data_IF_159625134699
#
_entry.id   IF_159625134699
#
_cell.length_a   1.000
_cell.length_b   1.000
_cell.length_c   1.000
_cell.angle_alpha   90.00
_cell.angle_beta   90.00
_cell.angle_gamma   90.00
#
_symmetry.space_group_name_H-M   'P 1'
#
loop_
_entity.id
_entity.type
_entity.pdbx_description
1 polymer ?
#
# COMPACT_ATOMS: atom_id res chain seq x y z
N UNK A 1 -4.30 -12.75 23.39
CA UNK A 1 -3.72 -12.66 21.76
C UNK A 1 -2.73 -13.89 21.35
N UNK A 2 -1.86 -13.57 21.79
CA UNK A 2 -0.98 -14.51 21.59
C UNK A 2 -1.03 -16.29 21.52
N UNK A 3 -2.19 -16.58 22.44
CA UNK A 3 -2.43 -17.80 22.29
C UNK A 3 -3.62 -18.24 21.81
N UNK A 4 -4.17 -17.32 21.03
CA UNK A 4 -5.84 -17.30 20.59
C UNK A 4 -5.68 -16.84 19.40
N UNK A 5 -4.68 -16.11 18.78
CA UNK A 5 -4.40 -16.11 17.42
C UNK A 5 -3.91 -16.65 16.61
N UNK A 6 -3.39 -16.62 15.49
CA UNK A 6 -2.34 -17.33 14.90
C UNK A 6 -1.61 -16.51 14.29
N UNK A 7 -0.07 -16.28 13.55
CA UNK A 7 0.32 -15.38 13.19
C UNK A 7 -0.29 -14.56 11.86
N UNK A 8 -1.07 -15.45 11.13
CA UNK A 8 -1.86 -14.63 9.90
C UNK A 8 -2.71 -13.68 10.23
N UNK A 9 -2.77 -13.59 11.62
CA UNK A 9 -4.12 -12.52 12.06
C UNK A 9 -3.77 -11.14 12.98
N UNK A 10 -4.55 -10.31 13.06
CA UNK A 10 -3.46 -8.95 13.19
C UNK A 10 -3.95 -9.07 14.71
N UNK A 11 -3.09 -8.88 15.46
CA UNK A 11 -2.86 -8.59 17.01
C UNK A 11 -2.85 -7.40 17.16
N UNK A 12 -3.17 -6.96 18.63
CA UNK A 12 -3.39 -5.53 19.25
C UNK A 12 -1.76 -5.38 19.51
N UNK A 13 -1.14 -5.93 20.48
CA UNK A 13 0.33 -5.62 20.95
C UNK A 13 1.03 -5.44 19.46
N UNK A 14 1.08 -6.47 18.56
CA UNK A 14 2.24 -5.89 17.22
C UNK A 14 1.63 -4.55 16.51
N UNK A 15 0.18 -4.22 16.77
CA UNK A 15 -0.46 -3.24 16.02
C UNK A 15 -0.22 -1.87 16.59
N UNK A 16 0.13 -2.09 17.84
CA UNK A 16 -0.07 -0.76 18.44
C UNK A 16 1.61 -0.45 18.23
N UNK A 17 2.52 -1.37 18.87
CA UNK A 17 4.15 -1.27 18.43
C UNK A 17 4.24 -0.96 16.93
N UNK A 18 3.59 -1.54 15.81
CA UNK A 18 3.68 -0.90 14.84
C UNK A 18 3.74 0.67 14.66
N UNK A 19 2.44 1.26 15.35
CA UNK A 19 2.26 2.86 15.23
C UNK A 19 2.93 3.59 16.22
N UNK A 20 3.34 3.02 16.82
CA UNK A 20 4.46 3.56 17.75
C UNK A 20 5.47 3.84 17.06
N UNK A 21 6.22 2.94 16.92
CA UNK A 21 7.09 3.25 16.20
C UNK A 21 7.01 4.09 14.69
N UNK A 22 5.98 4.16 13.99
CA UNK A 22 5.62 4.87 12.90
C UNK A 22 5.79 6.23 13.42
N UNK A 23 4.90 7.06 14.32
CA UNK A 23 4.95 7.96 14.94
C UNK A 23 6.03 8.50 15.06
N UNK A 24 7.23 7.56 15.61
CA UNK A 24 8.22 7.71 16.35
C UNK A 24 9.56 8.30 15.37
N UNK A 25 9.32 7.12 14.70
CA UNK A 25 10.25 7.65 12.97
C UNK A 25 9.67 8.60 12.49
N UNK A 26 8.54 9.25 11.88
CA UNK A 26 8.15 10.04 11.21
C UNK A 26 8.64 11.67 12.22
N UNK A 27 8.68 11.64 13.81
CA UNK A 27 9.06 12.44 14.69
C UNK A 27 10.12 12.84 14.70
N UNK A 28 11.28 11.60 14.00
CA UNK A 28 12.69 11.63 13.78
C UNK A 28 13.56 11.59 15.02
N UNK A 29 12.35 11.05 15.78
CA UNK A 29 13.05 10.41 17.39
C UNK A 29 13.62 8.69 16.94
N UNK A 30 14.71 8.68 16.36
CA UNK A 30 15.82 7.39 15.82
C UNK A 30 15.67 7.33 17.02
N UNK A 31 16.63 7.31 18.38
CA UNK A 31 16.91 6.40 19.78
C UNK A 31 15.60 6.06 20.32
N UNK A 32 14.57 6.74 20.41
CA UNK A 32 13.68 5.98 20.82
C UNK A 32 12.69 4.85 20.32
N UNK A 33 12.49 5.30 18.93
CA UNK A 33 12.25 4.39 17.74
C UNK A 33 12.96 3.15 18.09
N UNK A 34 14.14 3.36 18.23
CA UNK A 34 15.41 2.11 18.27
C UNK A 34 14.74 1.14 19.71
N UNK A 35 14.66 2.05 20.46
CA UNK A 35 14.97 1.30 22.33
C UNK A 35 13.11 0.41 21.97
N UNK A 36 12.04 1.14 21.58
CA UNK A 36 11.10 0.69 21.21
C UNK A 36 11.08 -0.39 20.20
N UNK A 37 11.87 -0.59 19.48
CA UNK A 37 12.41 -1.68 18.48
C UNK A 37 12.82 -2.91 19.09
N UNK A 38 14.04 -2.68 20.26
CA UNK A 38 14.49 -3.71 20.43
C UNK A 38 13.70 -4.55 21.61
N UNK A 39 12.95 -3.33 22.64
CA UNK A 39 11.71 -3.66 23.55
C UNK A 39 10.72 -4.97 22.92
N UNK A 40 10.44 -4.65 21.84
CA UNK A 40 9.41 -5.25 21.35
C UNK A 40 9.51 -6.44 20.52
N UNK A 41 10.71 -6.76 19.87
CA UNK A 41 11.35 -7.62 19.46
C UNK A 41 12.19 -8.40 20.79
N UNK A 42 12.25 -7.94 21.86
CA UNK A 42 13.06 -8.50 22.97
C UNK A 42 11.75 -9.31 23.66
N UNK A 43 10.29 -9.15 23.74
CA UNK A 43 9.47 -9.31 24.48
C UNK A 43 9.33 -11.32 24.34
N UNK A 44 9.35 -11.82 25.25
CA UNK A 44 9.20 -12.96 25.98
C UNK A 44 7.48 -13.17 26.27
N UNK A 45 6.72 -14.12 25.58
CA UNK A 45 5.71 -14.79 25.99
C UNK A 45 5.73 -16.28 26.01
N UNK A 46 5.71 -17.18 27.11
CA UNK A 46 5.96 -18.12 27.35
C UNK A 46 7.02 -18.89 26.33
N UNK A 47 7.54 -18.58 26.71
CA UNK A 47 9.29 -19.03 25.64
C UNK A 47 8.97 -18.54 24.58
N UNK A 48 8.01 -17.92 23.73
CA UNK A 48 8.33 -17.62 22.67
C UNK A 48 8.36 -16.03 22.42
N UNK A 49 9.13 -15.20 20.99
CA UNK A 49 8.83 -14.16 20.98
C UNK A 49 7.21 -13.98 20.17
N UNK A 50 6.66 -13.21 20.51
CA UNK A 50 5.37 -13.10 19.92
C UNK A 50 5.75 -12.05 18.76
N UNK A 51 6.95 -10.79 18.41
CA UNK A 51 7.06 -9.88 17.91
C UNK A 51 8.44 -10.17 16.84
N UNK A 52 8.21 -10.94 15.62
CA UNK A 52 9.06 -11.26 14.36
C UNK A 52 10.00 -10.48 13.86
N UNK A 53 9.54 -9.14 14.03
CA UNK A 53 10.21 -8.33 13.16
C UNK A 53 12.08 -8.59 13.43
N UNK A 54 12.47 -8.47 12.00
CA UNK A 54 13.97 -8.60 11.45
C UNK A 54 14.46 -7.37 11.45
N UNK A 55 13.76 -6.18 11.11
CA UNK A 55 14.62 -5.09 10.72
C UNK A 55 13.49 -3.75 11.08
N UNK A 56 13.65 -2.52 12.18
CA UNK A 56 13.11 -1.00 11.87
C UNK A 56 12.58 -1.08 11.12
N UNK A 57 12.84 -1.57 9.47
CA UNK A 57 12.27 -0.60 8.62
C UNK A 57 11.51 -1.40 8.14
N UNK A 58 10.96 -2.75 8.64
CA UNK A 58 10.04 -3.59 8.36
C UNK A 58 8.86 -3.84 10.03
N UNK A 59 8.12 -3.15 10.27
CA UNK A 59 7.59 -3.34 11.29
C UNK A 59 5.80 -3.52 11.21
N UNK A 60 5.35 -4.51 10.23
CA UNK A 60 3.90 -4.77 10.25
C UNK A 60 2.73 -5.16 11.03
N UNK A 61 1.66 -5.31 11.62
CA UNK A 61 0.99 -5.56 12.88
C UNK A 61 0.91 -6.91 12.54
N UNK A 62 0.92 -7.55 11.26
CA UNK A 62 1.27 -8.81 10.58
C UNK A 62 2.49 -9.20 9.99
N UNK A 63 3.44 -9.96 10.70
CA UNK A 63 4.82 -10.41 10.21
C UNK A 63 4.85 -12.14 9.98
N UNK A 64 5.11 -12.21 8.56
CA UNK A 64 5.14 -13.62 8.15
C UNK A 64 6.63 -13.99 8.07
N UNK A 65 7.17 -14.52 8.47
CA UNK A 65 8.52 -15.55 8.68
C UNK A 65 8.92 -16.02 7.45
N UNK A 66 10.53 -16.04 7.48
CA UNK A 66 10.96 -16.68 5.92
C UNK A 66 10.52 -16.48 4.43
N UNK A 67 9.91 -14.87 4.09
CA UNK A 67 9.33 -14.00 3.26
C UNK A 67 10.65 -13.19 2.78
N UNK A 68 10.75 -13.14 1.56
CA UNK A 68 11.73 -12.48 0.81
C UNK A 68 11.51 -10.98 1.60
N UNK A 69 12.94 -10.14 1.44
CA UNK A 69 12.36 -8.84 2.37
C UNK A 69 13.42 -7.87 1.01
N UNK A 70 13.08 -6.46 0.57
CA UNK A 70 13.33 -5.56 0.07
C UNK A 70 12.58 -4.11 -0.05
N UNK A 71 13.10 -3.47 -0.17
CA UNK A 71 12.55 -1.84 -0.36
C UNK A 71 12.04 -1.95 -1.58
N UNK A 72 13.04 -2.41 -3.28
CA UNK A 72 12.09 -2.27 -3.94
C UNK A 72 12.60 -3.46 -4.83
N UNK A 73 11.42 -4.21 -5.77
CA UNK A 73 11.28 -5.08 -6.57
C UNK A 73 11.84 -5.08 -7.82
N UNK A 74 12.96 -5.01 -8.08
CA UNK A 74 13.30 -5.27 -9.44
C UNK A 74 14.20 -6.27 -10.14
N UNK A 75 14.51 -6.32 -11.67
CA UNK A 75 15.44 -7.19 -12.26
C UNK A 75 14.69 -8.97 -12.00
N UNK A 76 15.34 -9.47 -11.81
CA UNK A 76 14.78 -11.06 -11.39
C UNK A 76 13.74 -11.04 -10.42
N UNK A 77 13.59 -10.09 -9.87
CA UNK A 77 12.63 -9.97 -8.83
C UNK A 77 11.47 -9.30 -8.77
N UNK A 78 11.28 -8.30 -10.09
CA UNK A 78 10.18 -7.85 -10.18
C UNK A 78 9.12 -8.33 -10.85
N UNK A 79 7.84 -8.32 -9.73
CA UNK A 79 6.67 -8.88 -10.09
C UNK A 79 6.02 -8.99 -11.58
N UNK A 80 5.59 -10.48 -11.94
CA UNK A 80 5.34 -10.27 -13.44
C UNK A 80 3.97 -9.15 -13.69
N UNK A 81 3.29 -8.86 -12.82
CA UNK A 81 2.07 -7.84 -13.28
C UNK A 81 2.82 -6.56 -13.57
N UNK A 82 3.84 -6.45 -12.86
CA UNK A 82 4.67 -5.03 -12.87
C UNK A 82 4.73 -4.94 -14.39
N UNK A 83 5.43 -5.63 -15.30
CA UNK A 83 5.47 -6.07 -16.77
C UNK A 83 4.13 -5.49 -17.38
N UNK A 84 3.40 -6.23 -16.68
CA UNK A 84 1.86 -6.49 -17.88
C UNK A 84 1.00 -5.05 -17.33
N UNK A 85 1.17 -4.27 -16.27
CA UNK A 85 0.74 -2.99 -16.27
C UNK A 85 1.42 -1.89 -17.03
N UNK A 86 2.82 -1.82 -17.56
CA UNK A 86 3.58 -1.30 -18.66
C UNK A 86 3.04 -1.38 -19.92
N UNK A 87 2.87 -2.68 -20.14
CA UNK A 87 2.44 -3.31 -21.75
C UNK A 87 1.29 -2.80 -22.06
N UNK A 88 -0.20 -2.97 -20.88
CA UNK A 88 -0.94 -2.35 -20.87
C UNK A 88 -1.38 -1.08 -20.91
N UNK A 89 -0.36 -0.04 -20.17
CA UNK A 89 -0.54 1.11 -19.33
C UNK A 89 -1.57 1.91 -20.57
N UNK A 90 -1.45 1.68 -22.25
CA UNK A 90 -2.31 2.62 -22.75
C UNK A 90 -3.75 2.61 -22.63
N UNK A 91 -4.81 1.13 -22.10
CA UNK A 91 -5.67 1.27 -21.92
C UNK A 91 -6.32 1.69 -20.33
N UNK A 92 -4.97 1.58 -19.40
CA UNK A 92 -5.25 2.16 -18.54
C UNK A 92 -5.77 3.91 -18.43
N UNK A 93 -4.55 4.54 -19.42
CA UNK A 93 -4.45 5.94 -19.65
C UNK A 93 -5.73 6.42 -20.75
N UNK A 94 -6.73 5.51 -20.90
CA UNK A 94 -7.87 5.87 -22.07
C UNK A 94 -8.61 5.79 -20.98
N UNK A 95 -8.73 5.00 -19.92
CA UNK A 95 -9.78 4.93 -19.19
C UNK A 95 -9.93 6.40 -18.22
N UNK A 96 -8.15 6.64 -17.68
CA UNK A 96 -8.41 7.82 -17.12
C UNK A 96 -8.36 9.22 -17.66
N UNK A 97 -8.26 9.05 -18.75
CA UNK A 97 -8.32 10.02 -19.39
C UNK A 97 -9.91 10.41 -19.40
N UNK A 98 -11.05 9.37 -19.82
CA UNK A 98 -11.98 9.08 -20.13
C UNK A 98 -12.94 9.77 -18.82
N UNK A 99 -11.99 9.39 -17.71
CA UNK A 99 -12.84 9.22 -16.25
C UNK A 99 -12.72 10.88 -15.84
N UNK A 100 -11.52 11.71 -16.12
CA UNK A 100 -11.43 12.86 -16.02
C UNK A 100 -11.76 14.15 -16.87
N UNK A 101 -12.03 13.85 -18.09
CA UNK A 101 -12.84 14.75 -19.48
C UNK A 101 -14.10 14.70 -19.19
N UNK A 102 -14.70 13.11 -19.23
CA UNK A 102 -16.16 13.14 -19.57
C UNK A 102 -16.92 12.70 -17.97
N UNK A 103 -16.38 11.86 -17.52
CA UNK A 103 -16.92 11.22 -16.13
C UNK A 103 -16.94 11.95 -14.81
N UNK A 104 -15.82 12.69 -14.63
CA UNK A 104 -15.87 13.50 -13.80
C UNK A 104 -17.23 13.83 -13.00
N UNK A 105 -18.00 14.82 -13.45
CA UNK A 105 -19.34 14.34 -12.67
C UNK A 105 -19.91 13.21 -12.39
N UNK A 106 -19.93 11.82 -12.69
CA UNK A 106 -20.08 10.94 -12.53
C UNK A 106 -19.38 10.35 -11.11
N UNK A 107 -18.18 10.17 -11.51
CA UNK A 107 -17.31 10.18 -10.36
C UNK A 107 -17.54 10.61 -9.12
N UNK A 108 -17.80 12.13 -9.41
CA UNK A 108 -18.32 13.02 -7.83
C UNK A 108 -19.46 12.31 -7.46
N UNK A 109 -20.79 12.24 -8.26
CA UNK A 109 -21.89 11.90 -7.90
C UNK A 109 -21.89 10.20 -7.49
N UNK A 110 -21.39 9.29 -7.77
CA UNK A 110 -21.02 7.94 -6.89
C UNK A 110 -20.39 8.05 -5.76
N UNK A 111 -19.58 8.96 -5.21
CA UNK A 111 -19.06 9.29 -4.14
C UNK A 111 -17.74 7.94 -3.98
N UNK A 112 -17.68 7.05 -5.18
CA UNK A 112 -16.32 6.11 -5.15
C UNK A 112 -14.99 6.92 -4.96
N UNK A 113 -14.87 8.35 -4.97
CA UNK A 113 -13.48 9.01 -5.04
C UNK A 113 -14.12 9.55 -3.54
N UNK A 114 -12.69 9.28 -2.68
CA UNK A 114 -12.65 9.32 -1.15
C UNK A 114 -11.78 9.62 -0.58
N UNK A 115 -11.56 10.77 0.18
CA UNK A 115 -10.25 10.52 1.21
C UNK A 115 -9.43 9.23 1.47
N UNK A 116 -8.21 9.68 0.84
CA UNK A 116 -7.55 7.93 0.88
C UNK A 116 -6.82 8.44 2.71
N UNK A 117 -7.35 7.47 3.52
CA UNK A 117 -6.18 7.27 4.79
C UNK A 117 -5.58 8.88 5.32
N UNK A 118 -7.06 9.47 5.61
CA UNK A 118 -6.57 10.75 6.01
C UNK A 118 -5.49 11.28 7.47
N UNK A 119 -5.68 9.89 8.57
CA UNK A 119 -4.44 10.37 9.59
C UNK A 119 -3.22 10.43 9.11
N UNK A 120 -2.75 9.88 7.78
CA UNK A 120 -1.47 10.02 6.87
C UNK A 120 -0.86 11.14 5.83
N UNK A 121 -2.09 11.96 5.42
CA UNK A 121 -1.71 13.37 5.25
C UNK A 121 -1.01 13.94 5.83
N UNK A 122 0.21 14.78 5.56
CA UNK A 122 0.52 16.05 6.43
C UNK A 122 0.41 16.88 5.79
N UNK A 123 0.52 18.78 6.82
CA UNK A 123 0.01 19.82 6.68
C UNK A 123 -1.29 20.05 6.30
N UNK A 124 -1.44 21.14 5.70
CA UNK A 124 -2.23 21.81 5.14
C UNK A 124 -2.88 22.15 3.85
N UNK A 125 -1.79 22.00 2.96
CA UNK A 125 -1.90 22.37 1.11
C UNK A 125 -1.84 20.78 0.55
N UNK A 126 -2.01 19.69 0.67
CA UNK A 126 -2.35 18.42 -0.14
C UNK A 126 -3.49 17.75 0.09
N UNK A 127 -4.49 17.12 -0.95
CA UNK A 127 -5.13 16.27 -1.15
C UNK A 127 -4.72 15.10 -1.55
N UNK A 128 -4.93 13.54 -0.39
CA UNK A 128 -5.16 12.33 -1.28
C UNK A 128 -6.42 11.79 -0.78
N UNK A 129 -6.41 11.64 -2.55
CA UNK A 129 -7.78 10.40 -2.68
C UNK A 129 -7.81 9.37 -3.32
N UNK A 130 -8.54 8.82 -3.26
CA UNK A 130 -8.49 7.09 -3.69
C UNK A 130 -9.82 6.75 -4.59
N UNK A 131 -9.54 6.03 -5.27
CA UNK A 131 -11.04 5.55 -6.66
C UNK A 131 -10.55 3.92 -6.29
N UNK A 132 -11.37 3.43 -5.15
CA UNK A 132 -11.19 2.09 -5.06
C UNK A 132 -11.65 1.14 -5.89
N UNK A 133 -11.35 -0.10 -7.37
CA UNK A 133 -11.47 -1.09 -7.66
C UNK A 133 -12.14 -2.27 -7.50
N UNK A 134 -11.10 -3.09 -6.19
CA UNK A 134 -11.18 -3.92 -5.47
C UNK A 134 -10.40 -4.10 -4.53
N UNK A 135 -10.56 -4.91 -3.55
CA UNK A 135 -10.87 -5.13 -2.55
C UNK A 135 -11.63 -6.13 -1.54
N UNK A 136 -10.80 -6.79 -0.51
CA UNK A 136 -11.82 -7.62 -0.07
C UNK A 136 -11.71 -8.48 -1.26
N UNK A 137 -11.32 -9.30 -1.99
CA UNK A 137 -11.75 -10.34 -2.64
C UNK A 137 -13.57 -9.92 -3.82
N UNK A 138 -13.39 -8.44 -3.90
CA UNK A 138 -14.61 -7.97 -4.30
C UNK A 138 -14.43 -6.98 -5.10
N UNK A 139 -14.91 -6.97 -6.52
CA UNK A 139 -15.01 -5.84 -7.31
C UNK A 139 -15.40 -4.60 -7.05
N UNK A 140 -15.92 -3.40 -7.23
CA UNK A 140 -16.78 -2.16 -7.05
C UNK A 140 -16.89 -2.05 -8.34
N UNK A 141 -18.24 -2.97 -8.81
CA UNK A 141 -18.77 -3.03 -9.54
C UNK A 141 -19.00 -1.70 -10.29
N UNK A 142 -19.86 -0.26 -9.62
CA UNK A 142 -19.96 0.96 -10.19
C UNK A 142 -18.70 1.61 -10.20
N UNK A 143 -17.87 1.25 -9.50
CA UNK A 143 -16.73 1.67 -10.17
C UNK A 143 -15.79 1.53 -10.99
N UNK A 144 -15.72 -0.04 -11.64
CA UNK A 144 -15.51 -0.81 -13.18
C UNK A 144 -16.45 -0.20 -13.96
N UNK A 145 -17.25 0.11 -13.92
CA UNK A 145 -18.11 0.97 -14.95
C UNK A 145 -17.66 2.27 -15.35
N UNK A 146 -17.08 3.09 -14.64
CA UNK A 146 -16.33 4.03 -14.85
C UNK A 146 -15.13 4.08 -15.28
N UNK A 147 -14.05 2.90 -15.30
CA UNK A 147 -13.23 2.58 -16.01
C UNK A 147 -13.12 0.30 -16.24
N UNK A 148 -13.79 0.71 -17.61
CA UNK A 148 -13.99 -0.31 -17.51
C UNK A 148 -12.65 -1.70 -18.17
N UNK A 149 -12.36 -0.91 -19.35
CA UNK A 149 -11.02 -1.03 -19.59
C UNK A 149 -10.01 -1.95 -19.00
N UNK A 150 -9.37 -0.97 -17.42
CA UNK A 150 -8.45 -1.39 -16.37
C UNK A 150 -9.37 -2.17 -15.88
N UNK A 151 -10.54 -2.35 -15.48
CA UNK A 151 -10.91 -3.42 -14.75
C UNK A 151 -11.32 -5.24 -15.30
N UNK A 152 -11.40 -4.78 -16.86
CA UNK A 152 -11.30 -5.99 -17.51
C UNK A 152 -9.99 -6.92 -17.74
N UNK A 153 -8.83 -5.95 -17.62
CA UNK A 153 -7.47 -6.16 -17.40
C UNK A 153 -7.09 -6.76 -16.46
N UNK A 154 -7.17 -6.03 -15.72
CA UNK A 154 -6.94 -6.51 -14.30
C UNK A 154 -7.29 -7.91 -13.40
N UNK A 155 -8.77 -7.95 -14.41
CA UNK A 155 -9.82 -8.99 -13.82
C UNK A 155 -9.07 -10.61 -14.07
N UNK A 156 -7.89 -10.50 -15.23
CA UNK A 156 -7.20 -11.60 -15.86
C UNK A 156 -6.46 -11.79 -15.35
N UNK A 157 -5.74 -10.60 -14.06
CA UNK A 157 -4.26 -10.99 -13.02
C UNK A 157 -4.77 -11.49 -11.60
N UNK A 158 -6.22 -11.17 -11.26
CA UNK A 158 -6.71 -11.22 -9.86
C UNK A 158 -7.51 -12.39 -9.92
N UNK A 159 -7.23 -12.93 -9.04
CA UNK A 159 -5.96 -13.27 -7.81
C UNK A 159 -5.10 -13.21 -7.81
N UNK A 160 -3.78 -12.61 -7.84
CA UNK A 160 -2.21 -12.83 -8.30
C UNK A 160 -1.58 -13.89 -7.55
N UNK A 161 -2.34 -14.29 -7.15
CA UNK A 161 -1.72 -15.54 -5.78
C UNK A 161 -2.50 -16.64 -5.40
N UNK A 162 -2.25 -17.77 -5.23
CA UNK A 162 -3.44 -18.86 -4.43
C UNK A 162 -2.99 -18.90 -3.18
N UNK A 163 -2.96 -17.66 -2.02
CA UNK A 163 -2.48 -17.72 -1.18
C UNK A 163 -3.43 -17.11 0.33
N UNK A 164 -3.35 -17.73 1.37
CA UNK A 164 -4.04 -16.88 2.49
C UNK A 164 -4.27 -15.57 2.52
N UNK A 165 -5.79 -15.00 2.43
CA UNK A 165 -6.18 -13.83 2.60
C UNK A 165 -5.72 -13.43 4.20
N UNK A 166 -5.05 -12.35 4.23
CA UNK A 166 -4.43 -12.42 6.05
C UNK A 166 -4.98 -11.18 6.40
N UNK A 167 -5.16 -10.00 5.93
CA UNK A 167 -5.58 -8.68 5.69
C UNK A 167 -6.25 -8.32 4.64
N UNK A 168 -7.34 -7.09 5.06
CA UNK A 168 -8.06 -6.47 4.25
C UNK A 168 -7.60 -6.00 2.88
N UNK A 169 -6.70 -5.29 3.01
CA UNK A 169 -5.92 -4.90 1.41
C UNK A 169 -4.31 -5.81 1.61
N UNK A 170 -5.21 -7.30 1.57
CA UNK A 170 -3.68 -8.57 0.68
C UNK A 170 -3.59 -8.55 -0.33
N UNK A 171 -5.33 -8.04 -1.53
CA UNK A 171 -4.73 -7.59 -2.73
C UNK A 171 -5.82 -6.78 -2.56
N UNK A 172 -5.64 -5.55 -3.36
CA UNK A 172 -6.07 -4.51 -3.78
C UNK A 172 -6.01 -3.37 -5.08
N UNK A 173 -6.54 -3.02 -5.90
CA UNK A 173 -6.43 -1.80 -7.12
C UNK A 173 -7.33 -0.83 -6.61
N UNK A 174 -6.50 0.38 -6.67
CA UNK A 174 -6.62 1.50 -6.01
C UNK A 174 -5.98 2.46 -7.36
N UNK A 175 -6.33 3.51 -7.74
CA UNK A 175 -6.34 4.76 -8.31
C UNK A 175 -6.03 6.01 -7.54
N UNK A 176 -4.76 6.11 -7.17
CA UNK A 176 -4.55 7.33 -6.10
C UNK A 176 -4.49 8.88 -7.00
N UNK A 177 -4.90 9.59 -6.61
CA UNK A 177 -5.21 10.69 -6.98
C UNK A 177 -3.85 12.02 -5.59
N UNK A 178 -2.92 12.44 -5.94
CA UNK A 178 -2.54 13.71 -5.16
C UNK A 178 -2.45 14.41 -5.42
N UNK A 179 -2.76 16.21 -5.06
CA UNK A 179 -2.65 17.35 -5.23
C UNK A 179 -1.27 17.69 -5.44
N UNK A 180 -0.22 18.91 -5.81
CA UNK A 180 0.84 19.41 -5.47
C UNK A 180 1.06 19.77 -4.16
N UNK A 181 1.90 19.05 -3.71
CA UNK A 181 2.29 19.77 -2.13
C UNK A 181 1.63 18.87 -0.89
N UNK A 182 1.08 17.98 -1.62
CA UNK A 182 0.97 16.69 -0.52
C UNK A 182 2.26 15.91 -0.14
N UNK A 183 2.27 15.44 1.00
CA UNK A 183 3.11 14.74 1.28
C UNK A 183 2.47 13.48 2.42
N UNK A 184 2.63 12.59 2.15
CA UNK A 184 2.29 10.95 3.18
C UNK A 184 3.18 11.02 4.08
N UNK A 185 2.84 10.78 5.41
CA UNK A 185 3.77 10.33 6.57
C UNK A 185 4.14 9.57 6.19
N UNK A 186 5.35 9.13 6.66
CA UNK A 186 6.26 7.91 6.99
C UNK A 186 5.28 6.49 7.31
N UNK A 187 4.95 5.60 7.34
CA UNK A 187 4.62 4.76 7.62
C UNK A 187 4.50 3.04 7.27
N UNK A 188 4.29 2.00 7.46
CA UNK A 188 4.16 0.70 7.36
C UNK A 188 2.53 0.08 7.29
N UNK A 189 2.84 -0.69 5.52
CA UNK A 189 1.62 -1.41 5.25
C UNK A 189 1.00 -2.52 6.95
N UNK A 190 -0.44 -3.28 7.03
CA UNK A 190 -0.57 -3.71 8.09
C UNK A 190 0.01 -5.14 7.72
N UNK A 191 0.57 -5.84 6.77
CA UNK A 191 1.28 -7.04 6.71
C UNK A 191 2.80 -6.93 5.80
N UNK A 192 3.97 -7.98 6.10
CA UNK A 192 4.45 -8.09 4.93
C UNK A 192 4.68 -8.85 3.86
N UNK A 193 3.34 -9.47 3.41
CA UNK A 193 2.75 -10.13 2.21
C UNK A 193 2.67 -8.92 1.26
N UNK A 194 1.50 -8.64 0.92
CA UNK A 194 1.64 -7.88 -0.02
C UNK A 194 2.74 -6.70 -0.73
N UNK A 195 2.99 -6.87 -2.28
CA UNK A 195 3.97 -6.10 -3.23
C UNK A 195 2.88 -4.94 -3.53
N UNK A 196 3.27 -3.96 -3.16
CA UNK A 196 2.96 -2.55 -3.52
C UNK A 196 3.44 -2.27 -4.88
N UNK A 197 2.63 -2.36 -5.71
CA UNK A 197 2.66 -1.56 -7.12
C UNK A 197 1.98 -0.62 -7.50
N UNK A 198 2.74 0.18 -8.27
CA UNK A 198 2.86 1.44 -8.30
C UNK A 198 2.99 2.10 -10.17
N UNK A 199 2.16 2.45 -11.18
CA UNK A 199 2.04 2.70 -12.28
C UNK A 199 1.47 3.84 -12.36
N UNK A 200 2.50 5.10 -12.53
CA UNK A 200 2.94 6.23 -12.75
C UNK A 200 1.74 6.32 -13.81
N UNK A 201 0.47 7.50 -13.40
CA UNK A 201 -0.57 7.42 -14.79
C UNK A 201 -0.20 9.15 -15.53
N UNK A 202 -0.58 10.06 -14.53
CA UNK A 202 -0.41 11.14 -15.14
C UNK A 202 0.05 12.33 -14.16
N UNK A 203 0.50 13.37 -14.72
CA UNK A 203 1.61 14.43 -13.70
C UNK A 203 2.45 13.77 -12.91
N UNK A 204 3.14 12.79 -13.10
CA UNK A 204 4.32 11.87 -11.91
C UNK A 204 5.62 13.24 -11.98
N UNK A 205 5.41 14.10 -12.93
CA UNK A 205 6.48 15.33 -12.39
C UNK A 205 7.13 16.03 -11.17
N UNK A 206 8.21 15.68 -10.72
CA UNK A 206 8.69 16.22 -9.27
C UNK A 206 7.55 15.22 -8.16
N UNK A 207 6.91 14.12 -8.64
CA UNK A 207 7.01 13.35 -7.29
C UNK A 207 7.88 11.71 -6.65
N UNK A 208 7.45 11.50 -5.69
CA UNK A 208 8.52 10.04 -5.70
C UNK A 208 8.13 9.42 -4.68
N UNK A 209 8.43 8.27 -4.39
CA UNK A 209 8.15 7.49 -3.38
C UNK A 209 9.28 7.34 -2.39
N UNK A 210 9.21 7.36 -1.40
CA UNK A 210 10.61 6.75 -0.32
C UNK A 210 10.08 5.45 0.65
N UNK A 211 11.30 4.75 0.17
CA UNK A 211 11.12 3.23 1.04
C UNK A 211 12.30 3.32 1.59
N UNK A 212 12.01 3.13 3.25
CA UNK A 212 13.75 2.45 3.40
C UNK A 212 14.72 3.66 3.92
N UNK A 213 14.57 4.64 3.52
CA UNK A 213 15.62 5.84 2.82
C UNK A 213 15.86 6.03 1.52
N UNK A 214 15.57 5.22 0.74
CA UNK A 214 16.12 5.33 -0.76
C UNK A 214 14.47 5.87 -1.39
N UNK A 215 14.50 7.17 -2.00
CA UNK A 215 13.95 7.77 -3.29
C UNK A 215 13.99 7.11 -4.39
N UNK A 216 12.71 7.25 -4.89
CA UNK A 216 12.13 6.65 -6.26
C UNK A 216 11.61 7.57 -7.24
N UNK A 217 11.62 8.81 -8.09
CA UNK A 217 10.26 9.16 -8.80
C UNK A 217 10.03 7.98 -9.39
N UNK A 218 8.30 8.76 -9.80
CA UNK A 218 7.54 8.17 -10.51
C UNK A 218 7.58 8.77 -12.24
N UNK A 219 7.42 8.04 -12.74
CA UNK A 219 7.52 8.34 -14.17
C UNK A 219 5.91 7.80 -14.82
N UNK A 220 5.28 8.84 -15.55
CA UNK A 220 4.44 8.60 -16.46
C UNK A 220 4.58 7.26 -16.93
N UNK A 221 3.76 6.22 -17.47
CA UNK A 221 3.78 5.13 -17.83
C UNK A 221 4.62 4.15 -17.22
N UNK A 222 5.16 4.13 -16.41
CA UNK A 222 6.00 2.77 -15.33
C UNK A 222 5.84 2.84 -14.01
N UNK A 223 6.37 1.32 -13.82
CA UNK A 223 5.97 0.59 -12.64
C UNK A 223 7.55 0.96 -11.79
#
# INVERSE_FOLDING_TARGET
EFDTRSEFEERATPYHLANALAILKASGETKAAQDLFDEATGLEWRGRKPIAWTSIKQTPAVYIEGLAHRPFWDGAARPRIATFLEEHKAAVMEDLHELLEKRRRALRASGTQVPAYPNLVEGQGGVWDMFQLYNSRRWDEDACELVPRTSALLRTQLPSADVPYIHYNTEEVVMFLLSPGSRVRLHNGGSNVPINLSLGLSGCEGSYLEVAGEQRPFADGQV
#
